data_IF_860156372826
#
_entry.id   IF_860156372826
#
_cell.length_a   1.000
_cell.length_b   1.000
_cell.length_c   1.000
_cell.angle_alpha   90.00
_cell.angle_beta   90.00
_cell.angle_gamma   90.00
#
_symmetry.space_group_name_H-M   'P 1'
#
loop_
_entity.id
_entity.type
_entity.pdbx_description
1 polymer ?
#
# COMPACT_ATOMS: atom_id res chain seq x y z
N UNK A 1 12.59 22.13 -13.32
CA UNK A 1 11.17 21.17 -13.14
C UNK A 1 10.22 21.50 -12.91
N UNK A 2 9.20 21.47 -13.55
CA UNK A 2 7.60 22.50 -13.48
C UNK A 2 6.92 21.85 -12.29
N UNK A 3 6.75 22.92 -11.26
CA UNK A 3 6.11 22.66 -9.72
C UNK A 3 5.08 21.48 -9.56
N UNK A 4 3.87 21.21 -10.85
CA UNK A 4 3.40 20.63 -11.22
C UNK A 4 3.45 18.70 -11.02
N UNK A 5 4.73 18.69 -11.72
CA UNK A 5 5.91 17.14 -11.74
C UNK A 5 6.34 17.41 -10.50
N UNK A 6 6.72 18.07 -9.70
CA UNK A 6 7.43 17.70 -8.34
C UNK A 6 6.35 17.77 -7.61
N UNK A 7 5.02 18.25 -7.63
CA UNK A 7 3.58 17.49 -7.15
C UNK A 7 3.95 16.23 -6.77
N UNK A 8 3.58 15.81 -8.15
CA UNK A 8 3.26 14.28 -8.41
C UNK A 8 4.31 13.21 -8.16
N UNK A 9 5.66 13.81 -8.35
CA UNK A 9 6.89 13.04 -7.92
C UNK A 9 6.76 12.88 -6.00
N UNK A 10 6.29 14.02 -5.33
CA UNK A 10 5.93 13.98 -3.97
C UNK A 10 5.02 13.42 -3.65
N UNK A 11 3.84 12.73 -4.33
CA UNK A 11 2.52 12.60 -4.24
C UNK A 11 2.74 11.00 -4.35
N UNK A 12 3.36 10.07 -5.36
CA UNK A 12 3.52 9.18 -5.73
C UNK A 12 4.92 8.46 -4.55
N UNK A 13 5.80 9.25 -3.93
CA UNK A 13 6.59 8.92 -3.07
C UNK A 13 5.87 8.67 -1.75
N UNK A 14 4.87 9.59 -1.15
CA UNK A 14 4.10 9.47 -0.19
C UNK A 14 3.41 7.88 -0.34
N UNK A 15 2.52 7.85 -1.46
CA UNK A 15 1.93 6.39 -1.93
C UNK A 15 2.94 5.12 -1.63
N UNK A 16 4.02 5.29 -2.40
CA UNK A 16 5.02 4.13 -2.33
C UNK A 16 5.50 4.27 -0.53
N UNK A 17 5.58 5.25 -0.22
CA UNK A 17 6.25 5.02 1.53
C UNK A 17 4.53 4.60 1.95
N UNK A 18 3.74 5.24 2.00
CA UNK A 18 2.50 4.52 2.94
C UNK A 18 2.22 3.38 2.34
N UNK A 19 2.31 2.80 1.47
CA UNK A 19 1.99 1.29 1.04
C UNK A 19 3.42 0.45 1.73
N UNK A 20 4.56 0.85 1.47
CA UNK A 20 5.32 -0.17 2.49
C UNK A 20 5.47 -0.18 3.91
N UNK A 21 5.05 0.84 4.58
CA UNK A 21 4.85 1.55 6.13
C UNK A 21 3.24 0.41 6.44
N UNK A 22 2.53 0.68 5.52
CA UNK A 22 1.17 -0.81 5.49
C UNK A 22 1.62 -2.04 6.09
N UNK A 23 2.13 -2.59 4.92
CA UNK A 23 3.07 -4.10 4.85
C UNK A 23 3.56 -4.37 6.13
N UNK A 24 4.28 -3.26 6.87
CA UNK A 24 5.12 -3.48 7.68
C UNK A 24 4.89 -3.24 9.30
N UNK A 25 3.64 -2.49 8.93
CA UNK A 25 2.57 -2.63 10.21
C UNK A 25 1.43 -3.71 10.58
N UNK A 26 0.93 -4.27 9.07
CA UNK A 26 -0.01 -5.63 9.32
C UNK A 26 0.61 -6.73 9.54
N UNK A 27 2.45 -7.12 9.48
CA UNK A 27 2.93 -7.91 9.39
C UNK A 27 3.10 -7.50 11.42
N UNK A 28 3.84 -6.69 11.47
CA UNK A 28 4.24 -6.40 12.89
C UNK A 28 2.73 -6.54 14.01
N UNK A 29 1.77 -6.44 13.76
CA UNK A 29 1.03 -6.78 14.55
C UNK A 29 0.38 -7.78 14.70
N UNK A 30 0.93 -8.53 14.15
CA UNK A 30 1.06 -10.45 14.18
C UNK A 30 1.92 -10.99 14.99
N UNK A 31 3.51 -10.57 14.51
CA UNK A 31 4.66 -10.72 14.83
C UNK A 31 4.53 -10.03 16.46
N UNK A 32 4.11 -9.15 16.60
CA UNK A 32 4.00 -8.61 18.53
C UNK A 32 3.10 -9.68 18.80
N UNK A 33 1.87 -10.34 18.68
CA UNK A 33 1.08 -11.43 19.86
C UNK A 33 2.26 -12.54 19.84
N UNK A 34 3.31 -13.23 19.30
CA UNK A 34 4.29 -13.94 19.45
C UNK A 34 5.29 -13.29 20.32
N UNK A 35 5.77 -12.05 20.28
CA UNK A 35 6.20 -11.04 21.42
C UNK A 35 6.07 -11.16 22.69
N UNK A 36 4.70 -10.93 22.79
CA UNK A 36 4.06 -10.79 23.87
C UNK A 36 3.95 -12.01 24.61
N UNK A 37 3.34 -13.08 23.85
CA UNK A 37 3.15 -14.40 24.70
C UNK A 37 5.10 -15.42 24.87
N UNK A 38 5.68 -14.85 24.14
CA UNK A 38 6.91 -15.19 24.82
C UNK A 38 7.52 -15.05 25.99
N UNK A 39 7.46 -13.84 26.29
CA UNK A 39 7.93 -13.20 27.41
C UNK A 39 6.70 -11.75 28.08
N UNK A 40 5.82 -12.58 28.50
CA UNK A 40 4.91 -11.70 29.02
C UNK A 40 5.36 -10.72 30.53
N UNK A 41 4.69 -9.85 30.50
CA UNK A 41 5.35 -9.01 32.19
C UNK A 41 4.60 -9.99 33.34
N UNK A 42 4.83 -9.89 34.81
CA UNK A 42 3.97 -10.52 35.62
C UNK A 42 2.27 -10.33 35.58
N UNK A 43 2.12 -8.62 35.22
CA UNK A 43 0.82 -8.47 35.14
C UNK A 43 0.13 -8.94 34.08
N UNK A 44 0.61 -9.00 32.79
CA UNK A 44 -0.20 -9.78 31.86
C UNK A 44 -0.42 -11.22 31.99
N UNK A 45 1.18 -11.86 32.69
CA UNK A 45 0.85 -13.29 32.29
C UNK A 45 -0.74 -13.68 33.90
N UNK A 46 -0.90 -12.53 35.26
CA UNK A 46 -1.03 -12.71 35.48
C UNK A 46 -3.14 -12.89 34.91
N UNK A 47 -3.11 -11.84 34.09
CA UNK A 47 -4.27 -11.33 33.61
C UNK A 47 -5.01 -12.45 32.49
N UNK A 48 -3.77 -13.18 32.08
CA UNK A 48 -4.24 -14.15 30.87
C UNK A 48 -4.32 -15.52 31.48
N UNK A 49 -3.78 -15.68 32.58
CA UNK A 49 -4.25 -16.92 33.10
C UNK A 49 -5.34 -17.82 33.26
N UNK A 50 -6.80 -17.10 33.34
CA UNK A 50 -7.85 -17.55 33.64
C UNK A 50 -7.86 -18.63 31.79
N UNK A 51 -7.45 -17.44 31.17
CA UNK A 51 -7.86 -17.76 29.60
C UNK A 51 -6.99 -19.07 28.74
N UNK A 52 -5.67 -19.26 29.22
CA UNK A 52 -4.40 -19.66 29.06
C UNK A 52 -4.02 -19.74 27.79
N UNK A 53 -3.12 -19.76 27.29
CA UNK A 53 -2.00 -19.46 25.83
C UNK A 53 -2.30 -19.59 24.90
N UNK A 54 -3.43 -20.53 24.02
CA UNK A 54 -3.71 -20.80 23.01
C UNK A 54 -5.19 -19.92 22.97
N UNK A 55 -5.99 -19.82 24.06
CA UNK A 55 -7.21 -19.11 23.98
C UNK A 55 -6.46 -17.17 23.63
N UNK A 56 -5.51 -17.40 24.68
CA UNK A 56 -5.16 -15.63 24.75
C UNK A 56 -4.46 -15.48 23.17
N UNK A 57 -3.95 -16.62 22.26
CA UNK A 57 -3.56 -16.09 21.11
C UNK A 57 -4.38 -15.70 20.50
N UNK A 58 -5.48 -16.67 19.76
CA UNK A 58 -6.86 -16.48 19.47
C UNK A 58 -7.38 -15.10 19.62
N UNK A 59 -7.49 -14.29 20.78
CA UNK A 59 -8.16 -12.87 20.70
C UNK A 59 -7.18 -11.87 20.43
N UNK A 60 -5.54 -12.36 20.79
CA UNK A 60 -5.18 -11.40 20.47
C UNK A 60 -4.91 -11.16 19.12
N UNK A 61 -5.12 -12.27 18.30
CA UNK A 61 -4.84 -12.90 16.88
C UNK A 61 -6.18 -11.98 16.05
N UNK A 62 -7.39 -11.95 16.85
CA UNK A 62 -8.67 -11.46 16.63
C UNK A 62 -8.58 -10.25 16.55
N UNK A 63 -7.90 -9.47 17.50
CA UNK A 63 -7.47 -7.63 17.76
C UNK A 63 -6.81 -7.42 16.51
N UNK A 64 -5.42 -8.00 16.22
CA UNK A 64 -4.29 -7.44 15.37
C UNK A 64 -4.91 -7.71 13.80
N UNK A 65 -6.19 -8.58 13.76
CA UNK A 65 -6.59 -8.94 12.62
C UNK A 65 -7.66 -7.50 12.24
N UNK A 66 -8.27 -7.17 13.19
CA UNK A 66 -9.35 -5.87 13.12
C UNK A 66 -8.62 -4.90 12.62
N UNK A 67 -7.20 -4.55 14.11
CA UNK A 67 -6.60 -3.66 13.31
C UNK A 67 -5.73 -3.52 12.01
N UNK A 68 -5.61 -4.61 11.55
CA UNK A 68 -5.45 -4.62 10.01
C UNK A 68 -6.77 -4.11 8.84
N UNK A 69 -7.55 -4.86 9.46
CA UNK A 69 -8.64 -4.64 8.91
C UNK A 69 -9.23 -3.00 8.45
N UNK A 70 -9.25 -2.03 9.83
CA UNK A 70 -9.06 -0.71 10.01
C UNK A 70 -8.14 -0.49 9.16
N UNK A 71 -6.86 -0.55 9.14
CA UNK A 71 -5.84 -0.09 8.31
C UNK A 71 -5.99 -0.15 7.28
N UNK A 72 -6.35 -1.40 6.30
CA UNK A 72 -6.52 -1.49 4.98
C UNK A 72 -7.46 -0.62 4.32
N UNK A 73 -8.71 -0.98 5.24
CA UNK A 73 -9.94 -0.05 4.67
C UNK A 73 -9.18 1.68 4.48
N UNK A 74 -9.14 2.37 5.44
CA UNK A 74 -8.45 3.49 5.77
C UNK A 74 -7.29 3.74 4.62
N UNK A 75 -6.66 3.20 4.46
CA UNK A 75 -5.58 2.86 3.18
C UNK A 75 -5.85 3.00 1.60
N UNK A 76 -6.97 1.77 1.59
CA UNK A 76 -7.92 1.47 0.60
C UNK A 76 -8.11 3.31 -0.13
N UNK A 77 -9.17 3.70 0.79
CA UNK A 77 -9.58 4.93 0.34
C UNK A 77 -8.62 6.20 0.43
N UNK A 78 -7.77 6.14 1.06
CA UNK A 78 -6.27 7.62 0.63
C UNK A 78 -5.80 6.83 -0.51
N UNK A 79 -5.54 5.79 -0.79
CA UNK A 79 -5.01 5.58 -2.42
C UNK A 79 -5.90 6.25 -3.28
N UNK A 80 -7.46 5.95 -3.52
CA UNK A 80 -8.16 6.62 -4.26
C UNK A 80 -8.35 7.61 -4.19
N UNK A 81 -7.94 8.82 -2.92
CA UNK A 81 -8.41 10.42 -3.28
C UNK A 81 -6.48 10.81 -3.84
N UNK A 82 -5.69 9.53 -3.69
CA UNK A 82 -4.10 9.67 -4.04
C UNK A 82 -4.20 9.91 -5.23
N UNK A 83 -4.84 8.41 -6.01
CA UNK A 83 -5.08 7.67 -7.39
C UNK A 83 -5.27 8.95 -8.52
N UNK A 84 -6.94 9.55 -8.06
CA UNK A 84 -7.51 11.08 -8.52
C UNK A 84 -6.57 11.93 -8.75
N UNK A 85 -5.96 12.87 -7.69
CA UNK A 85 -5.16 13.59 -7.83
C UNK A 85 -4.18 13.61 -8.70
N UNK A 86 -3.36 12.65 -8.53
CA UNK A 86 -2.23 11.80 -9.26
C UNK A 86 -2.41 11.73 -10.80
N UNK A 87 -3.88 11.48 -11.13
CA UNK A 87 -4.48 11.17 -12.37
C UNK A 87 -4.67 12.55 -13.04
N UNK A 88 -5.30 13.61 -12.16
CA UNK A 88 -5.77 14.85 -12.50
C UNK A 88 -4.75 15.93 -12.79
N UNK A 89 -3.55 15.94 -11.43
CA UNK A 89 -2.09 16.27 -12.20
C UNK A 89 -1.27 15.59 -13.45
N UNK A 90 -1.71 14.72 -13.79
CA UNK A 90 -0.94 14.24 -15.04
C UNK A 90 -1.76 14.61 -16.27
N UNK A 91 -3.07 14.60 -16.28
CA UNK A 91 -3.66 15.25 -17.03
C UNK A 91 -3.54 16.76 -16.82
N UNK A 92 -2.89 17.45 -16.23
CA UNK A 92 -2.73 19.05 -16.25
C UNK A 92 -1.34 19.59 -16.92
N UNK A 93 -0.09 17.74 -17.19
CA UNK A 93 0.91 18.37 -17.65
C UNK A 93 0.90 19.24 -19.08
N UNK A 94 1.97 19.73 -19.59
CA UNK A 94 2.15 20.51 -20.91
C UNK A 94 3.56 19.95 -21.12
N UNK A 95 3.79 19.49 -22.89
CA UNK A 95 2.89 18.44 -23.19
C UNK A 95 1.93 17.58 -22.91
N UNK A 96 1.07 17.15 -23.21
CA UNK A 96 0.44 15.91 -22.61
C UNK A 96 1.51 15.00 -22.41
N UNK A 97 1.53 14.02 -21.00
CA UNK A 97 2.11 12.85 -20.79
C UNK A 97 1.46 11.40 -20.81
N UNK A 98 0.81 11.17 -22.14
CA UNK A 98 0.01 10.35 -22.50
C UNK A 98 -0.03 8.83 -21.76
N UNK A 99 1.31 8.31 -21.87
CA UNK A 99 1.83 7.50 -21.45
C UNK A 99 2.09 7.84 -19.86
N UNK A 100 2.31 8.23 -19.34
CA UNK A 100 1.97 8.63 -17.38
C UNK A 100 0.42 9.18 -17.35
N UNK A 101 -0.20 9.45 -18.34
CA UNK A 101 -1.82 9.56 -17.33
C UNK A 101 -2.43 8.34 -17.88
N UNK A 102 -1.98 7.13 -18.64
CA UNK A 102 -2.56 5.93 -18.82
C UNK A 102 -2.18 5.10 -17.45
N UNK A 103 -0.57 5.14 -17.03
CA UNK A 103 0.38 4.76 -15.90
C UNK A 103 -0.48 5.11 -14.76
N UNK A 104 -1.35 6.43 -14.71
CA UNK A 104 -1.95 6.95 -13.75
C UNK A 104 -3.11 6.41 -13.18
N UNK A 105 -3.77 6.25 -14.52
CA UNK A 105 -5.62 5.49 -14.52
C UNK A 105 -5.07 4.01 -14.76
N UNK A 106 -4.29 3.48 -14.80
CA UNK A 106 -4.10 2.13 -14.43
C UNK A 106 -3.85 2.18 -13.29
N UNK A 107 -3.06 2.39 -12.02
CA UNK A 107 -2.55 2.57 -10.93
C UNK A 107 -3.67 3.28 -10.13
N UNK A 108 -5.07 3.84 -10.27
CA UNK A 108 -6.10 4.05 -9.76
C UNK A 108 -7.02 2.89 -10.27
N UNK A 109 -7.02 2.18 -11.42
CA UNK A 109 -7.99 1.23 -11.33
C UNK A 109 -7.52 0.47 -10.67
N UNK A 110 -6.05 -0.54 -9.92
CA UNK A 110 -6.05 -1.63 -9.48
C UNK A 110 -5.73 -0.91 -7.89
N UNK A 111 -6.22 -0.05 -7.77
CA UNK A 111 -6.19 0.42 -5.86
C UNK A 111 -8.11 0.20 -5.93
N UNK A 112 -9.04 0.65 -7.04
CA UNK A 112 -10.32 0.35 -7.03
C UNK A 112 -10.25 -1.31 -6.89
N UNK A 113 -9.78 -1.68 -7.54
CA UNK A 113 -9.75 -3.17 -7.61
C UNK A 113 -9.47 -3.73 -6.27
N UNK A 114 -8.29 -2.99 -5.83
CA UNK A 114 -7.82 -3.67 -4.27
C UNK A 114 -8.71 -3.39 -3.54
N UNK A 115 -9.57 -2.26 -3.23
CA UNK A 115 -10.42 -2.19 -2.77
C UNK A 115 -11.66 -3.03 -2.57
N UNK A 116 -12.51 -3.48 -3.60
CA UNK A 116 -13.12 -4.29 -4.06
C UNK A 116 -12.77 -5.73 -3.58
N UNK A 117 -11.54 -5.94 -3.70
CA UNK A 117 -11.34 -7.39 -3.36
C UNK A 117 -11.36 -7.23 -2.20
N UNK A 118 -10.99 -6.10 -1.08
CA UNK A 118 -11.06 -6.21 0.60
C UNK A 118 -12.24 -6.39 1.15
N UNK A 119 -13.59 -5.73 0.38
CA UNK A 119 -14.86 -6.48 0.29
C UNK A 119 -15.40 -7.95 0.50
N UNK A 120 -14.47 -8.95 -0.67
CA UNK A 120 -14.78 -10.34 -0.83
C UNK A 120 -13.91 -11.00 0.92
N UNK A 121 -12.67 -10.13 0.72
CA UNK A 121 -11.63 -11.02 1.96
C UNK A 121 -12.32 -10.81 3.10
N UNK A 122 -12.40 -9.40 3.81
CA UNK A 122 -13.03 -9.29 5.29
C UNK A 122 -13.84 -10.02 5.94
N UNK A 123 -15.19 -10.26 4.65
CA UNK A 123 -16.03 -11.10 5.92
C UNK A 123 -15.57 -12.53 5.27
N UNK A 124 -14.81 -13.11 4.86
CA UNK A 124 -14.26 -14.70 4.64
C UNK A 124 -13.40 -14.21 5.84
N UNK A 125 -12.46 -13.71 5.84
CA UNK A 125 -11.82 -13.68 7.36
C UNK A 125 -12.01 -13.52 8.64
N UNK A 126 -13.66 -12.95 8.58
CA UNK A 126 -13.84 -13.05 9.83
C UNK A 126 -14.81 -14.24 10.29
N UNK A 127 -15.03 -14.94 9.51
CA UNK A 127 -15.59 -16.08 9.54
C UNK A 127 -14.71 -17.38 9.72
N UNK A 128 -13.13 -17.03 9.48
CA UNK A 128 -12.31 -17.86 9.96
C UNK A 128 -11.67 -17.42 11.47
N UNK A 129 -12.07 -16.56 11.72
CA UNK A 129 -11.17 -15.62 13.01
C UNK A 129 -11.38 -17.03 14.37
N UNK A 130 -12.19 -17.77 14.25
CA UNK A 130 -12.11 -18.65 15.36
C UNK A 130 -12.54 -19.80 15.19
N UNK A 131 -12.71 -20.31 13.78
CA UNK A 131 -12.75 -21.54 13.31
C UNK A 131 -11.24 -22.33 13.12
N UNK A 132 -10.91 -24.02 14.17
CA UNK A 132 -10.37 -25.07 14.09
C UNK A 132 -9.07 -24.92 13.03
N UNK A 133 -7.85 -24.91 13.00
CA UNK A 133 -6.91 -24.85 12.03
C UNK A 133 -6.57 -26.16 11.49
N UNK A 134 -6.83 -27.33 12.38
CA UNK A 134 -7.03 -28.49 12.35
C UNK A 134 -8.31 -29.21 12.50
N UNK A 135 -8.50 -29.91 11.30
CA UNK A 135 -8.30 -29.74 10.06
C UNK A 135 -9.22 -28.66 9.53
N UNK A 136 -7.79 -28.30 8.57
CA UNK A 136 -8.09 -27.07 7.65
C UNK A 136 -9.48 -26.89 7.02
N UNK A 137 -10.80 -25.73 7.67
CA UNK A 137 -11.72 -25.66 6.73
C UNK A 137 -11.50 -25.32 5.05
N UNK A 138 -12.67 -25.45 3.79
CA UNK A 138 -12.33 -25.25 3.12
C UNK A 138 -12.07 -23.56 2.34
N UNK A 139 -13.27 -23.08 3.53
CA UNK A 139 -12.95 -21.37 3.61
C UNK A 139 -11.72 -20.76 3.59
N UNK A 140 -10.76 -21.71 4.45
CA UNK A 140 -9.34 -20.84 4.68
C UNK A 140 -8.64 -21.65 2.94
N UNK A 141 -9.04 -22.03 1.82
CA UNK A 141 -8.55 -21.88 0.96
C UNK A 141 -8.94 -21.14 -0.26
N UNK A 142 -9.99 -20.56 0.06
CA UNK A 142 -10.56 -19.46 -1.22
C UNK A 142 -9.84 -18.25 -0.19
N UNK A 143 -10.04 -18.07 1.56
CA UNK A 143 -9.38 -16.99 1.57
C UNK A 143 -7.96 -16.75 1.33
N UNK A 144 -6.48 -18.24 1.24
CA UNK A 144 -5.74 -18.33 0.49
C UNK A 144 -5.77 -17.42 -0.95
N UNK A 145 -6.42 -17.87 -1.56
CA UNK A 145 -6.70 -17.64 -3.19
C UNK A 145 -6.61 -15.91 -3.06
N UNK A 146 -7.81 -15.35 -2.52
CA UNK A 146 -7.82 -14.20 -2.44
C UNK A 146 -7.30 -13.49 -2.31
N UNK A 147 -5.82 -13.58 -0.53
CA UNK A 147 -5.41 -12.84 -0.28
C UNK A 147 -4.18 -12.75 -1.06
N UNK A 148 -3.87 -13.53 -1.76
CA UNK A 148 -2.81 -14.04 -2.67
C UNK A 148 -2.79 -13.13 -4.10
N UNK A 149 -4.28 -13.45 -4.39
CA UNK A 149 -4.42 -12.50 -5.52
C UNK A 149 -4.15 -10.52 -5.10
N UNK A 150 -4.81 -10.39 -3.97
CA UNK A 150 -4.65 -8.78 -3.25
C UNK A 150 -3.35 -8.77 -2.81
N UNK A 151 -2.24 -9.32 -2.80
CA UNK A 151 -0.68 -9.02 -2.68
C UNK A 151 -0.21 -8.92 -3.78
N UNK A 152 -0.74 -9.93 -4.75
CA UNK A 152 0.01 -9.45 -6.31
C UNK A 152 -0.14 -8.70 -6.69
N UNK A 153 -1.52 -8.04 -6.67
CA UNK A 153 -2.23 -7.02 -7.86
C UNK A 153 -1.31 -5.81 -7.08
N UNK A 154 -1.47 -5.87 -5.34
CA UNK A 154 -0.47 -4.71 -5.05
C UNK A 154 0.41 -4.22 -4.40
N UNK A 155 1.43 -5.71 -5.33
CA UNK A 155 2.64 -5.28 -6.03
C UNK A 155 2.79 -4.78 -6.86
N UNK A 156 2.37 -5.33 -7.72
CA UNK A 156 2.12 -5.05 -9.13
C UNK A 156 1.75 -3.46 -9.14
N UNK A 157 0.95 -3.11 -8.49
CA UNK A 157 0.69 -1.67 -8.60
C UNK A 157 1.54 -0.75 -7.80
N UNK A 158 2.69 -1.46 -6.76
CA UNK A 158 3.67 -0.48 -6.13
C UNK A 158 4.64 -0.76 -7.28
N UNK A 159 5.00 -1.75 -8.33
CA UNK A 159 6.02 -1.37 -9.07
C UNK A 159 5.63 -0.51 -10.27
N UNK A 160 4.24 -0.35 -10.84
CA UNK A 160 3.70 0.97 -11.50
C UNK A 160 4.00 2.41 -10.70
N UNK A 161 3.73 2.27 -9.44
CA UNK A 161 4.45 3.44 -8.98
C UNK A 161 5.83 4.06 -8.97
N UNK A 162 6.71 2.96 -8.86
CA UNK A 162 7.73 3.26 -8.96
C UNK A 162 8.46 3.58 -10.33
N UNK A 163 7.43 2.98 -10.93
CA UNK A 163 8.19 3.43 -12.85
C UNK A 163 7.43 4.25 -12.93
N UNK A 164 6.30 5.28 -12.52
CA UNK A 164 6.22 6.10 -12.81
C UNK A 164 6.97 7.37 -12.20
N UNK A 165 7.10 7.30 -10.82
CA UNK A 165 7.94 8.07 -10.04
C UNK A 165 9.43 8.07 -10.48
N UNK A 166 10.41 7.16 -11.27
CA UNK A 166 11.74 7.41 -12.17
C UNK A 166 11.19 8.17 -13.45
N UNK A 167 10.16 7.99 -14.18
CA UNK A 167 10.08 8.04 -15.37
C UNK A 167 9.42 9.55 -15.34
N UNK A 168 8.94 10.07 -14.16
CA UNK A 168 8.65 11.42 -14.24
C UNK A 168 10.02 12.44 -13.64
N UNK A 169 10.52 11.83 -13.12
CA UNK A 169 11.84 12.16 -12.01
C UNK A 169 12.87 12.33 -13.47
N UNK A 170 13.17 11.39 -13.88
CA UNK A 170 14.06 11.95 -15.29
C UNK A 170 13.66 12.85 -16.54
N UNK A 171 12.30 12.76 -16.78
CA UNK A 171 11.91 13.75 -17.70
C UNK A 171 11.96 15.31 -17.10
N UNK A 172 12.26 15.11 -15.94
CA UNK A 172 12.30 16.74 -15.08
C UNK A 172 13.39 17.29 -15.54
N UNK A 173 14.67 16.21 -15.54
CA UNK A 173 16.12 16.72 -15.47
C UNK A 173 16.15 17.19 -16.97
N UNK A 174 15.86 16.39 -18.20
CA UNK A 174 16.10 16.30 -19.38
C UNK A 174 16.09 17.83 -20.22
N UNK A 175 15.17 18.99 -19.50
CA UNK A 175 15.00 20.26 -19.98
C UNK A 175 15.99 21.34 -19.53
N UNK A 176 16.76 21.05 -18.49
CA UNK A 176 17.39 21.94 -17.61
C UNK A 176 19.04 22.18 -18.35
N UNK A 177 19.23 21.30 -19.29
CA UNK A 177 20.29 21.36 -20.40
C UNK A 177 20.54 21.83 -21.34
N UNK A 178 19.87 22.82 -21.44
CA UNK A 178 20.54 23.90 -22.79
C UNK A 178 21.25 24.23 -22.66
N UNK A 179 22.75 24.35 -23.29
CA UNK A 179 23.68 25.09 -23.13
C UNK A 179 23.40 27.24 -23.67
N UNK A 180 23.69 27.78 -22.30
CA UNK A 180 23.60 29.44 -22.71
C UNK A 180 24.32 29.20 -24.10
N UNK A 181 23.95 29.94 -24.87
CA UNK A 181 23.92 30.43 -26.23
C UNK A 181 24.89 31.61 -26.09
N UNK A 182 26.49 31.22 -25.90
CA UNK A 182 27.12 32.18 -25.67
C UNK A 182 27.31 33.29 -27.47
N UNK A 183 26.57 34.22 -26.92
CA UNK A 183 26.26 35.05 -28.02
C UNK A 183 27.41 35.84 -28.81
N UNK A 184 27.91 35.05 -30.05
CA UNK A 184 29.32 35.76 -30.93
C UNK A 184 29.16 37.29 -30.66
N UNK A 185 29.25 38.03 -29.83
CA UNK A 185 29.95 39.76 -30.06
C UNK A 185 30.80 39.75 -30.55
N UNK A 186 31.16 40.84 -31.63
CA UNK A 186 32.67 40.64 -32.70
C UNK A 186 32.69 40.21 -33.51
N UNK A 187 32.11 40.20 -34.80
CA UNK A 187 32.20 40.27 -35.52
C UNK A 187 32.00 42.55 -36.13
N UNK A 188 33.25 43.03 -36.38
CA UNK A 188 33.07 44.43 -36.68
C UNK A 188 34.54 45.04 -36.28
#
# INVERSE_FOLDING_TARGET
MGMMRAVLIALLGGWIAGTLILAGVATQNFRTIDRLLSGPTPELSRAIAPLGHDETRVVLRYLSAELNRLYFRAWGLIQLLLGAAILAGALGLRPLDRTGVIGAAVVLALAVALLALNWLIVPLGRSLDFLPRNPAPPALVRFGRLHLAYTSLDSLKLILCLWLLIRWSRRGGAKDSRPLRRGSLFAR
#
